data_IF_416120996810
#
_entry.id   IF_416120996810
#
_cell.length_a   1.000
_cell.length_b   1.000
_cell.length_c   1.000
_cell.angle_alpha   90.00
_cell.angle_beta   90.00
_cell.angle_gamma   90.00
#
_symmetry.space_group_name_H-M   'P 1'
#
loop_
_entity.id
_entity.type
_entity.pdbx_description
1 polymer ?
#
# COMPACT_ATOMS: atom_id res chain seq x y z
N UNK A 1 49.60 4.73 27.06
CA UNK A 1 48.22 4.40 27.45
C UNK A 1 47.62 4.02 25.65
N UNK A 2 47.70 3.24 25.36
CA UNK A 2 47.07 2.89 23.92
C UNK A 2 45.71 2.42 23.95
N UNK A 3 44.90 3.58 24.31
CA UNK A 3 43.27 2.52 24.31
C UNK A 3 42.59 3.32 22.95
N UNK A 4 43.07 4.17 22.55
CA UNK A 4 42.29 4.59 21.17
C UNK A 4 41.84 3.47 20.09
N UNK A 5 42.38 2.27 20.20
CA UNK A 5 42.00 1.40 19.17
C UNK A 5 40.78 0.45 19.35
N UNK A 6 40.70 0.20 20.46
CA UNK A 6 39.43 -0.14 21.17
C UNK A 6 38.38 0.77 20.91
N UNK A 7 38.56 1.87 21.22
CA UNK A 7 37.27 2.51 21.49
C UNK A 7 36.55 2.40 19.86
N UNK A 8 37.51 2.61 19.06
CA UNK A 8 37.03 2.78 17.39
C UNK A 8 36.48 1.48 16.88
N UNK A 9 37.12 0.45 17.38
CA UNK A 9 36.19 -1.14 17.43
C UNK A 9 34.37 -1.50 17.90
N UNK A 10 34.87 -0.56 18.81
CA UNK A 10 33.64 -0.98 20.21
C UNK A 10 32.61 -0.11 19.39
N UNK A 11 32.82 1.36 18.99
CA UNK A 11 32.25 2.46 18.14
C UNK A 11 31.43 1.73 16.48
N UNK A 12 32.52 0.97 15.75
CA UNK A 12 32.18 0.47 14.46
C UNK A 12 30.93 -0.99 15.01
N UNK A 13 31.30 -1.86 16.29
CA UNK A 13 30.14 -2.75 16.47
C UNK A 13 29.02 -1.75 16.68
N UNK A 14 28.86 -1.33 17.47
CA UNK A 14 27.54 -0.51 17.74
C UNK A 14 27.39 -0.13 17.02
N UNK A 15 27.58 0.96 16.10
CA UNK A 15 26.90 1.33 14.35
C UNK A 15 26.24 -0.03 13.49
N UNK A 16 27.41 -0.75 13.50
CA UNK A 16 26.73 -1.94 12.84
C UNK A 16 25.63 -2.79 13.32
N UNK A 17 25.47 -2.74 14.72
CA UNK A 17 24.52 -3.42 15.23
C UNK A 17 23.43 -2.52 15.81
N UNK A 18 23.26 -1.27 15.49
CA UNK A 18 22.45 -0.73 15.34
C UNK A 18 21.61 -0.19 13.74
N UNK A 19 22.52 -0.60 12.70
CA UNK A 19 21.94 -0.58 11.10
C UNK A 19 20.89 -1.64 11.37
N UNK A 20 19.75 -1.73 12.18
CA UNK A 20 18.85 -2.36 12.15
C UNK A 20 18.24 -2.18 10.52
N UNK A 21 18.21 -3.05 9.74
CA UNK A 21 18.04 -2.75 8.61
C UNK A 21 16.13 -2.84 8.57
N UNK A 22 15.31 -1.70 8.58
CA UNK A 22 14.57 -1.10 8.46
C UNK A 22 13.65 -2.11 7.02
N UNK A 23 14.25 -3.09 6.29
CA UNK A 23 12.97 -3.51 5.56
C UNK A 23 11.74 -3.58 6.24
N UNK A 24 10.41 -2.61 5.94
CA UNK A 24 9.19 -2.56 6.41
C UNK A 24 8.92 -4.59 5.99
N UNK A 25 8.46 -5.28 6.82
CA UNK A 25 7.68 -6.65 6.18
C UNK A 25 7.22 -6.14 4.59
N UNK A 26 7.79 -6.38 3.82
CA UNK A 26 6.83 -6.30 2.91
C UNK A 26 6.40 -7.71 2.01
N UNK A 27 6.04 -8.84 2.61
CA UNK A 27 6.48 -10.11 2.41
C UNK A 27 5.24 -10.04 0.84
N UNK A 28 4.31 -9.34 0.66
CA UNK A 28 3.80 -9.28 -0.43
C UNK A 28 3.60 -7.89 -1.35
N UNK A 29 3.94 -8.12 -2.54
CA UNK A 29 4.28 -6.96 -3.69
C UNK A 29 2.90 -6.39 -4.34
N UNK A 30 1.94 -7.15 -4.41
CA UNK A 30 0.42 -6.88 -4.58
C UNK A 30 -0.71 -7.31 -3.66
N UNK A 31 -1.67 -6.26 -4.08
CA UNK A 31 -2.71 -6.74 -3.19
C UNK A 31 -4.17 -7.06 -4.31
N UNK A 32 -4.30 -8.27 -4.63
CA UNK A 32 -5.58 -8.56 -6.02
C UNK A 32 -6.88 -8.85 -4.71
N UNK A 33 -7.60 -8.07 -4.75
CA UNK A 33 -8.81 -8.15 -4.50
C UNK A 33 -10.63 -8.84 -5.19
N UNK A 34 -11.06 -9.51 -4.65
CA UNK A 34 -12.20 -9.71 -5.52
C UNK A 34 -13.49 -10.04 -4.37
N UNK A 35 -14.80 -9.72 -4.84
CA UNK A 35 -15.86 -9.39 -3.59
C UNK A 35 -16.89 -8.44 -4.37
N UNK A 36 -17.95 -8.28 -3.14
CA UNK A 36 -18.62 -7.76 -3.52
C UNK A 36 -18.72 -5.93 -3.47
N UNK A 37 -19.84 -5.39 -3.13
CA UNK A 37 -19.69 -3.89 -2.60
C UNK A 37 -18.85 -3.82 -1.57
N UNK A 38 -18.20 -4.05 -0.64
CA UNK A 38 -17.68 -4.29 0.51
C UNK A 38 -16.24 -4.13 0.29
N UNK A 39 -15.82 -4.37 -0.84
CA UNK A 39 -14.26 -4.89 -1.65
C UNK A 39 -14.67 -3.78 -2.66
N UNK A 40 -15.28 -3.30 -2.98
CA UNK A 40 -14.95 -2.47 -4.06
C UNK A 40 -14.55 -0.59 -3.64
N UNK A 41 -13.08 -0.82 -4.87
CA UNK A 41 -12.34 0.37 -4.68
C UNK A 41 -12.91 1.63 -5.06
N UNK A 42 -13.98 1.71 -6.29
CA UNK A 42 -13.94 2.39 -7.76
C UNK A 42 -14.32 2.01 -8.45
N UNK A 43 -15.19 0.73 -9.18
CA UNK A 43 -15.78 0.21 -10.23
C UNK A 43 -16.55 0.86 -11.44
N UNK A 44 -17.32 1.79 -10.25
CA UNK A 44 -18.51 2.39 -11.04
C UNK A 44 -18.15 4.40 -10.58
N UNK A 45 -18.85 5.07 -11.68
CA UNK A 45 -18.19 6.45 -11.46
C UNK A 45 -19.03 6.97 -10.08
N UNK A 46 -18.30 7.56 -9.37
CA UNK A 46 -18.90 8.49 -8.90
C UNK A 46 -20.12 9.76 -9.56
N UNK A 47 -21.47 9.57 -9.60
CA UNK A 47 -22.08 10.40 -10.23
C UNK A 47 -22.35 11.40 -9.36
N UNK A 48 -22.80 12.02 -7.78
CA UNK A 48 -22.03 13.19 -7.03
C UNK A 48 -21.00 13.77 -7.26
N UNK A 49 -19.99 13.30 -7.26
CA UNK A 49 -19.09 14.01 -7.51
C UNK A 49 -18.05 13.97 -6.03
N UNK A 50 -16.87 14.03 -5.82
CA UNK A 50 -15.76 13.90 -5.02
C UNK A 50 -14.91 12.99 -5.54
N UNK A 51 -15.03 11.69 -5.43
CA UNK A 51 -14.09 10.43 -5.97
C UNK A 51 -14.10 10.31 -6.96
N UNK A 52 -13.10 9.70 -7.55
CA UNK A 52 -13.14 9.08 -8.88
C UNK A 52 -13.82 8.03 -9.45
N UNK A 53 -14.26 7.18 -7.94
CA UNK A 53 -15.33 6.17 -8.37
C UNK A 53 -16.13 5.78 -7.23
N UNK A 54 -17.35 5.29 -6.97
CA UNK A 54 -18.33 5.10 -6.49
C UNK A 54 -18.19 4.04 -5.47
N UNK A 55 -17.63 3.79 -4.00
CA UNK A 55 -17.76 3.05 -3.16
C UNK A 55 -19.08 3.13 -1.84
N UNK A 56 -19.15 1.95 -1.36
CA UNK A 56 -20.07 1.65 -0.82
C UNK A 56 -19.98 1.59 1.05
N UNK A 57 -19.90 3.05 0.99
CA UNK A 57 -19.71 3.25 2.45
C UNK A 57 -19.31 4.94 2.66
N UNK A 58 -19.44 5.45 4.10
CA UNK A 58 -19.66 6.44 4.18
C UNK A 58 -19.17 7.92 3.40
N UNK A 59 -19.70 9.21 2.99
CA UNK A 59 -18.87 10.28 2.74
C UNK A 59 -18.40 11.50 3.72
N UNK A 60 -16.75 11.71 3.65
CA UNK A 60 -16.42 12.96 4.18
C UNK A 60 -17.49 14.23 4.02
N UNK A 61 -17.11 15.23 4.41
CA UNK A 61 -17.73 16.93 4.69
C UNK A 61 -17.33 17.69 2.73
N UNK A 62 -16.53 16.74 2.24
CA UNK A 62 -16.20 17.39 0.88
C UNK A 62 -17.11 16.71 -0.21
N UNK A 63 -17.72 15.42 0.00
CA UNK A 63 -18.35 14.53 -0.63
C UNK A 63 -17.83 13.09 -1.40
N UNK A 64 -16.49 13.49 -0.69
CA UNK A 64 -15.67 11.74 -0.86
C UNK A 64 -15.59 10.95 -0.42
N UNK A 65 -15.80 9.73 -1.01
CA UNK A 65 -16.16 8.40 -0.66
C UNK A 65 -14.77 7.99 0.34
N UNK A 66 -15.04 7.05 1.84
CA UNK A 66 -13.99 7.24 2.56
C UNK A 66 -13.31 5.82 1.84
N UNK A 67 -12.54 5.54 2.63
CA UNK A 67 -11.45 3.99 2.04
C UNK A 67 -11.95 2.99 2.50
N UNK A 68 -12.23 1.82 1.70
CA UNK A 68 -13.11 0.15 2.10
C UNK A 68 -11.40 -0.73 2.56
N UNK A 69 -11.99 -1.63 3.22
CA UNK A 69 -11.13 -2.25 4.11
C UNK A 69 -10.16 -2.74 3.20
N UNK A 70 -10.14 -3.49 2.21
CA UNK A 70 -8.57 -3.75 1.14
C UNK A 70 -7.81 -2.55 0.70
N UNK A 71 -8.25 -1.49 0.98
CA UNK A 71 -7.57 -0.46 0.60
C UNK A 71 -6.73 0.21 1.94
N UNK A 72 -7.26 0.38 2.68
CA UNK A 72 -6.69 0.37 4.10
C UNK A 72 -5.66 -0.48 4.94
N UNK A 73 -5.93 -2.17 4.39
CA UNK A 73 -5.08 -2.74 4.33
C UNK A 73 -3.95 -2.59 3.49
N UNK A 74 -4.46 -2.46 2.36
CA UNK A 74 -3.26 -2.56 1.50
C UNK A 74 -2.19 -0.92 1.36
N UNK A 75 -3.04 -0.14 1.95
CA UNK A 75 -2.28 1.28 2.91
C UNK A 75 -0.71 0.65 4.22
N UNK A 76 -1.60 -0.35 4.96
CA UNK A 76 -1.20 -0.85 5.87
C UNK A 76 0.27 -1.82 5.90
N UNK A 77 0.24 -2.60 4.81
CA UNK A 77 1.00 -3.58 4.02
C UNK A 77 2.21 -2.73 3.11
N UNK A 78 2.16 -1.42 2.55
CA UNK A 78 2.90 -0.53 1.47
C UNK A 78 2.68 -0.92 0.23
N UNK A 79 1.17 -1.86 -0.04
CA UNK A 79 1.05 -1.89 -1.48
C UNK A 79 0.17 -1.00 -1.68
N UNK A 80 0.91 0.17 -2.70
CA UNK A 80 0.85 1.17 -3.24
C UNK A 80 -0.50 0.86 -4.04
N UNK A 81 -1.65 1.53 -3.93
CA UNK A 81 -2.80 1.40 -4.80
C UNK A 81 -2.19 1.43 -6.70
N UNK A 82 -1.80 0.99 -7.38
CA UNK A 82 -1.21 1.02 -8.57
C UNK A 82 -3.15 1.21 -9.01
N UNK A 83 -3.06 2.34 -9.64
CA UNK A 83 -4.77 3.34 -10.46
C UNK A 83 -4.89 1.92 -10.57
N UNK A 84 -6.27 1.10 -10.05
CA UNK A 84 -7.28 0.15 -10.58
C UNK A 84 -7.28 0.43 -12.24
N UNK A 85 -6.88 -0.28 -13.06
CA UNK A 85 -6.21 -0.27 -14.57
C UNK A 85 -8.24 -0.88 -14.49
N UNK A 86 -8.94 -0.57 -15.36
CA UNK A 86 -10.55 -0.34 -15.02
C UNK A 86 -10.37 -1.88 -15.70
N UNK A 87 -10.69 -2.86 -15.56
CA UNK A 87 -10.71 -4.41 -15.63
C UNK A 87 -11.03 -4.40 -16.87
N UNK A 88 -9.81 -4.67 -17.95
CA UNK A 88 -9.84 -4.65 -19.36
C UNK A 88 -10.94 -5.21 -19.82
N UNK A 89 -11.36 -4.90 -20.33
CA UNK A 89 -13.89 -5.37 -20.74
C UNK A 89 -12.86 -6.94 -21.54
N UNK A 90 -13.48 -7.81 -21.42
CA UNK A 90 -13.05 -8.88 -21.68
C UNK A 90 -13.43 -8.33 -23.28
N UNK A 91 -11.62 -8.80 -23.63
CA UNK A 91 -11.78 -7.68 -25.12
C UNK A 91 -10.30 -7.67 -25.96
N UNK A 92 -9.30 -8.91 -25.15
CA UNK A 92 -8.37 -9.47 -26.05
C UNK A 92 -7.46 -10.66 -26.05
N UNK A 93 -7.06 -11.53 -26.62
CA UNK A 93 -7.05 -12.98 -26.20
C UNK A 93 -5.44 -13.03 -25.60
N UNK A 94 -5.71 -14.04 -24.60
CA UNK A 94 -4.07 -14.49 -24.11
C UNK A 94 -3.01 -14.56 -24.66
N UNK A 95 -2.20 -14.12 -24.52
CA UNK A 95 -0.77 -14.98 -25.06
C UNK A 95 -0.07 -14.72 -24.11
N UNK A 96 0.39 -16.23 -23.93
CA UNK A 96 1.27 -17.19 -23.03
C UNK A 96 2.57 -16.39 -23.54
#
# INVERSE_FOLDING_TARGET
MRKAPLLRFTLASLALACSQAFAAPSPYSTLVVFGDSLADAGQFPDLTGGTPGARFTNRDANGNFAPVSPMILGGRLGITPDEPEPLHVCGHPARW
#
